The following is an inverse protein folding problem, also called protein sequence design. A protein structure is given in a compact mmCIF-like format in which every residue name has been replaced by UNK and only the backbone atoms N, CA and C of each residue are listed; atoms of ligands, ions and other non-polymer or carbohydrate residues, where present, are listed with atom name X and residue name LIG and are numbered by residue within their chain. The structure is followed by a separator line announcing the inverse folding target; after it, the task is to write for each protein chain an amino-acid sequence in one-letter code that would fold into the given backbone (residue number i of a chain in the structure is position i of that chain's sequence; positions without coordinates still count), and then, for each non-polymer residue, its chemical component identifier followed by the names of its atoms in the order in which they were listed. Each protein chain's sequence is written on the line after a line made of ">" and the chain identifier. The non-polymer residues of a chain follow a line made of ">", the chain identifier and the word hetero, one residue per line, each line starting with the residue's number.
data_IF_204035808568
#
_entry.id   IF_204035808568
#
_cell.length_a   1.000
_cell.length_b   1.000
_cell.length_c   1.000
_cell.angle_alpha   90.00
_cell.angle_beta   90.00
_cell.angle_gamma   90.00
#
_symmetry.space_group_name_H-M   'P 1'
#
loop_
_entity.id
_entity.type
_entity.pdbx_description
1 polymer ?
#
# COMPACT_ATOMS: atom_id res chain seq x y z
N UNK A 1 -39.55 -6.00 42.13
CA UNK A 1 -37.58 -5.74 41.98
C UNK A 1 -37.29 -5.89 40.58
N UNK A 2 -37.91 -6.75 39.64
CA UNK A 2 -37.30 -6.72 38.39
C UNK A 2 -37.68 -5.20 36.99
N UNK A 3 -38.69 -4.67 37.71
CA UNK A 3 -38.80 -3.37 37.08
C UNK A 3 -38.01 -1.83 37.21
N UNK A 4 -37.32 -2.07 38.69
CA UNK A 4 -36.48 -1.45 38.93
C UNK A 4 -35.09 -1.88 39.01
N UNK A 5 -34.91 -2.79 39.25
CA UNK A 5 -33.33 -3.36 38.56
C UNK A 5 -33.20 -3.46 36.87
N UNK A 6 -34.23 -3.68 36.32
CA UNK A 6 -34.28 -2.98 34.62
C UNK A 6 -34.12 -1.66 34.70
N UNK A 7 -34.79 -0.60 34.97
CA UNK A 7 -34.60 1.13 34.89
C UNK A 7 -32.85 1.45 35.66
N UNK A 8 -32.36 0.64 36.82
CA UNK A 8 -31.31 1.07 36.61
C UNK A 8 -30.05 0.71 35.67
N UNK A 9 -30.47 -0.55 35.46
CA UNK A 9 -29.65 -0.91 33.66
C UNK A 9 -29.83 0.30 32.64
N UNK A 10 -30.56 0.24 32.47
CA UNK A 10 -30.71 1.33 31.35
C UNK A 10 -29.66 2.47 31.69
N UNK A 11 -30.74 3.37 33.19
CA UNK A 11 -30.29 4.46 33.74
C UNK A 11 -28.55 4.97 33.42
N UNK A 12 -27.84 3.61 33.98
CA UNK A 12 -26.56 3.60 34.24
C UNK A 12 -25.75 3.60 32.81
N UNK A 13 -26.36 2.95 31.71
CA UNK A 13 -25.96 2.77 30.21
C UNK A 13 -26.05 4.65 29.65
N UNK A 14 -26.61 4.91 30.15
CA UNK A 14 -26.84 6.76 29.39
C UNK A 14 -25.17 7.30 30.27
N UNK A 15 -25.27 7.66 31.29
CA UNK A 15 -24.01 7.99 31.99
C UNK A 15 -22.50 7.56 31.75
N UNK A 16 -22.27 5.95 30.84
CA UNK A 16 -21.50 5.59 30.15
C UNK A 16 -20.79 6.13 28.93
N UNK A 17 -22.40 6.17 28.08
CA UNK A 17 -22.33 6.85 26.73
C UNK A 17 -22.03 7.95 26.92
N UNK A 18 -22.07 8.85 27.00
CA UNK A 18 -22.63 10.08 27.66
C UNK A 18 -20.84 10.49 27.97
N UNK A 19 -20.05 10.57 28.83
CA UNK A 19 -18.65 10.43 29.11
C UNK A 19 -17.98 10.32 28.18
N UNK A 20 -17.53 9.43 27.53
CA UNK A 20 -16.75 9.00 25.84
C UNK A 20 -17.30 10.53 24.60
N UNK A 21 -18.63 10.45 24.33
CA UNK A 21 -18.87 11.63 23.43
C UNK A 21 -18.68 12.86 23.57
N UNK A 22 -19.06 13.24 24.99
CA UNK A 22 -18.55 14.49 25.60
C UNK A 22 -16.89 14.67 25.09
N UNK A 23 -16.03 14.12 25.65
CA UNK A 23 -15.08 13.44 25.19
C UNK A 23 -14.16 13.70 23.82
N UNK A 24 -15.29 13.00 22.61
CA UNK A 24 -14.78 13.05 21.30
C UNK A 24 -15.06 14.26 20.47
N UNK A 25 -16.72 14.37 20.97
CA UNK A 25 -16.88 15.75 20.33
C UNK A 25 -16.13 17.49 20.94
N UNK A 26 -15.47 17.05 21.56
CA UNK A 26 -14.88 18.04 22.41
C UNK A 26 -13.28 18.01 22.18
N UNK A 27 -13.16 17.02 21.35
CA UNK A 27 -11.44 17.09 20.81
C UNK A 27 -11.11 17.63 19.62
N UNK A 28 -10.43 19.24 19.61
CA UNK A 28 -9.85 19.37 18.39
C UNK A 28 -9.24 18.30 17.56
N UNK A 29 -8.40 17.69 18.19
CA UNK A 29 -7.42 17.04 16.92
C UNK A 29 -8.45 15.73 15.94
N UNK A 30 -9.68 15.60 16.93
CA UNK A 30 -10.50 14.14 15.86
C UNK A 30 -11.66 14.95 15.33
N UNK A 31 -12.02 15.93 15.77
CA UNK A 31 -13.08 16.34 15.32
C UNK A 31 -12.83 18.25 14.44
N UNK A 32 -11.68 18.85 14.52
CA UNK A 32 -11.47 19.33 13.43
C UNK A 32 -12.27 20.81 13.71
N UNK A 33 -12.99 21.75 13.00
CA UNK A 33 -13.96 22.70 12.99
C UNK A 33 -15.13 22.57 13.56
N UNK A 34 -15.60 21.35 13.55
CA UNK A 34 -16.69 20.68 14.11
C UNK A 34 -16.85 19.97 15.76
N UNK A 35 -15.58 20.40 16.38
CA UNK A 35 -15.43 20.69 17.38
C UNK A 35 -16.38 21.66 18.68
N UNK A 36 -17.02 21.08 19.83
CA UNK A 36 -17.73 22.09 20.36
C UNK A 36 -17.19 23.46 21.09
N UNK A 37 -17.39 24.19 21.11
CA UNK A 37 -16.88 25.40 21.98
C UNK A 37 -17.11 25.33 23.49
N UNK A 38 -16.38 25.57 24.20
CA UNK A 38 -15.82 25.90 25.55
C UNK A 38 -17.53 26.20 26.32
N UNK A 39 -18.42 27.04 26.05
CA UNK A 39 -19.95 27.33 26.58
C UNK A 39 -20.63 25.63 26.84
N UNK A 40 -20.59 24.97 25.58
CA UNK A 40 -21.49 23.67 25.03
C UNK A 40 -20.93 22.93 25.68
N UNK A 41 -19.21 22.58 25.78
CA UNK A 41 -19.01 21.66 26.74
C UNK A 41 -19.06 21.77 27.95
N UNK A 42 -19.48 22.73 28.37
CA UNK A 42 -19.63 22.87 30.23
C UNK A 42 -20.92 22.73 29.99
N UNK A 43 -21.71 22.93 29.29
CA UNK A 43 -23.11 22.63 29.36
C UNK A 43 -22.92 21.12 29.44
N UNK A 44 -22.57 20.46 28.66
CA UNK A 44 -22.44 19.03 28.19
C UNK A 44 -22.21 18.08 29.81
N UNK A 45 -21.06 18.77 30.09
CA UNK A 45 -20.33 18.32 31.52
C UNK A 45 -21.58 18.93 32.59
N UNK A 46 -22.26 19.47 32.45
CA UNK A 46 -23.36 19.58 33.39
C UNK A 46 -24.05 18.51 33.64
N UNK A 47 -24.39 18.40 32.02
CA UNK A 47 -25.79 17.46 32.10
C UNK A 47 -25.17 16.56 32.39
N UNK A 48 -24.40 15.76 31.64
CA UNK A 48 -23.64 14.80 32.44
C UNK A 48 -23.32 14.29 34.40
N UNK A 49 -23.03 15.82 34.73
CA UNK A 49 -22.96 15.19 36.54
C UNK A 49 -24.18 15.04 36.94
N UNK A 50 -24.77 15.71 36.28
CA UNK A 50 -26.53 15.51 36.90
C UNK A 50 -26.74 14.20 36.95
N UNK A 51 -26.89 13.68 35.47
CA UNK A 51 -27.40 12.06 35.19
C UNK A 51 -26.70 11.20 36.25
N UNK A 52 -24.97 11.57 36.22
CA UNK A 52 -24.04 10.31 37.06
C UNK A 52 -24.48 10.40 38.46
N UNK A 53 -25.09 11.63 39.21
CA UNK A 53 -25.55 11.58 40.46
C UNK A 53 -26.93 10.95 40.57
N UNK A 54 -27.53 11.20 39.89
CA UNK A 54 -28.74 10.76 39.76
C UNK A 54 -28.59 9.20 39.37
N UNK A 55 -28.24 8.64 38.83
CA UNK A 55 -27.97 7.72 38.62
C UNK A 55 -27.25 6.53 39.75
N UNK A 56 -26.22 7.31 40.13
CA UNK A 56 -25.52 6.62 41.41
C UNK A 56 -26.62 6.84 42.72
N UNK A 57 -27.13 7.97 42.88
CA UNK A 57 -28.23 7.93 44.10
C UNK A 57 -29.20 6.72 43.97
N UNK A 58 -29.28 6.71 42.98
CA UNK A 58 -31.00 5.75 42.37
C UNK A 58 -29.89 4.22 42.48
N UNK A 59 -28.80 4.04 41.99
CA UNK A 59 -28.15 2.46 42.62
C UNK A 59 -27.64 2.19 44.19
N UNK A 60 -27.13 3.75 44.97
CA UNK A 60 -27.24 3.50 46.04
C UNK A 60 -28.22 3.04 47.03
N UNK A 61 -28.99 3.60 46.90
CA UNK A 61 -30.79 3.45 47.54
C UNK A 61 -31.04 2.41 47.82
N UNK A 62 -31.41 1.60 46.16
CA UNK A 62 -31.62 0.67 46.05
C UNK A 62 -31.38 -0.20 46.54
N UNK A 63 -29.55 -0.64 46.07
CA UNK A 63 -28.69 -1.29 47.01
C UNK A 63 -28.68 -1.39 48.37
N UNK A 64 -28.70 -0.30 49.26
CA UNK A 64 -29.17 -0.41 50.79
C UNK A 64 -30.36 -1.21 51.27
N UNK A 65 -31.09 -1.29 50.39
CA UNK A 65 -32.54 -2.00 50.73
C UNK A 65 -32.34 -3.61 49.97
N UNK A 66 -31.54 -3.78 49.11
CA UNK A 66 -31.16 -5.34 49.03
C UNK A 66 -30.09 -5.76 50.06
N UNK A 67 -29.71 -4.85 50.45
CA UNK A 67 -28.50 -5.70 51.76
C UNK A 67 -29.53 -5.58 53.48
N UNK A 68 -30.45 -4.59 53.43
CA UNK A 68 -30.98 -4.66 54.33
C UNK A 68 -32.06 -6.22 54.55
N UNK A 69 -32.26 -6.63 53.72
CA UNK A 69 -33.60 -7.70 53.45
C UNK A 69 -32.50 -8.88 54.43
N UNK A 70 -33.01 -9.64 55.39
CA UNK A 70 -32.82 -11.25 55.42
C UNK A 70 -32.67 -12.21 54.18
N UNK A 71 -31.72 -12.97 53.62
CA UNK A 71 -31.63 -13.49 52.95
C UNK A 71 -30.13 -14.18 52.57
N UNK A 72 -29.93 -15.31 51.56
CA UNK A 72 -28.52 -16.02 51.19
C UNK A 72 -27.20 -15.29 50.95
N UNK A 73 -26.84 -15.32 51.73
CA UNK A 73 -25.58 -14.69 51.37
C UNK A 73 -24.80 -14.11 49.79
N UNK A 74 -24.90 -15.46 49.45
CA UNK A 74 -24.37 -15.54 47.96
C UNK A 74 -25.41 -14.85 46.96
N UNK A 75 -26.29 -14.52 47.08
CA UNK A 75 -26.72 -12.59 46.26
C UNK A 75 -26.19 -11.38 46.37
N UNK A 76 -26.09 -11.74 47.35
CA UNK A 76 -25.31 -10.17 48.67
C UNK A 76 -23.39 -9.90 47.78
N UNK A 77 -22.58 -11.49 48.13
CA UNK A 77 -21.49 -11.09 47.55
C UNK A 77 -21.97 -11.50 45.76
N UNK A 78 -22.21 -11.55 44.88
CA UNK A 78 -22.80 -11.70 43.42
C UNK A 78 -22.94 -9.80 43.27
N UNK A 79 -23.51 -9.42 44.34
CA UNK A 79 -23.99 -8.11 44.24
C UNK A 79 -22.62 -6.92 44.12
N UNK A 80 -21.96 -7.07 45.49
CA UNK A 80 -20.42 -6.83 45.19
C UNK A 80 -19.61 -6.48 44.70
N UNK A 81 -19.48 -7.98 43.85
CA UNK A 81 -18.59 -7.97 42.87
C UNK A 81 -19.11 -7.52 41.59
N UNK A 82 -19.98 -7.43 41.47
CA UNK A 82 -21.01 -6.60 40.02
C UNK A 82 -20.55 -5.26 40.14
N UNK A 83 -20.98 -4.63 41.00
CA UNK A 83 -20.65 -3.01 41.67
C UNK A 83 -18.87 -2.99 41.79
N UNK A 84 -18.09 -3.53 41.84
CA UNK A 84 -16.85 -3.34 42.06
C UNK A 84 -16.48 -3.39 40.52
N UNK A 85 -16.61 -4.40 39.74
CA UNK A 85 -16.20 -4.34 38.30
C UNK A 85 -17.22 -3.22 37.49
N UNK A 86 -17.89 -3.20 38.34
CA UNK A 86 -18.68 -1.51 37.33
C UNK A 86 -18.25 -0.08 37.32
N UNK A 87 -17.74 0.13 39.00
CA UNK A 87 -16.77 1.04 39.30
C UNK A 87 -15.48 1.19 38.74
N UNK A 88 -15.06 -0.13 38.44
CA UNK A 88 -13.28 -0.10 37.84
C UNK A 88 -13.58 0.27 36.31
N UNK A 89 -14.77 -0.26 36.09
CA UNK A 89 -15.46 0.17 34.34
C UNK A 89 -15.61 1.53 34.16
N UNK A 90 -16.50 2.06 34.86
CA UNK A 90 -16.73 3.48 35.06
C UNK A 90 -15.27 4.70 35.10
N UNK A 91 -14.39 3.86 36.20
CA UNK A 91 -13.74 4.69 35.84
C UNK A 91 -12.20 4.55 35.39
N UNK A 92 -12.38 3.06 34.79
CA UNK A 92 -11.62 2.93 33.62
C UNK A 92 -11.53 4.07 32.34
N UNK A 93 -13.18 4.13 31.79
CA UNK A 93 -13.50 4.56 30.96
C UNK A 93 -13.54 5.96 31.34
N UNK A 94 -13.96 6.78 32.07
CA UNK A 94 -13.73 8.26 32.56
C UNK A 94 -12.57 8.76 32.31
N UNK A 95 -11.58 7.94 32.81
CA UNK A 95 -9.86 8.41 33.39
C UNK A 95 -8.92 7.92 31.89
N UNK A 96 -9.27 6.94 31.37
CA UNK A 96 -8.54 6.47 30.30
C UNK A 96 -8.43 7.38 29.16
N UNK A 97 -9.62 7.55 28.68
CA UNK A 97 -9.36 9.18 27.46
C UNK A 97 -8.29 10.31 27.95
N UNK A 98 -8.30 10.45 29.49
CA UNK A 98 -7.43 11.88 29.52
C UNK A 98 -6.32 11.02 29.96
N UNK A 99 -5.78 9.90 30.29
CA UNK A 99 -4.52 9.63 30.43
C UNK A 99 -3.87 9.07 28.73
N UNK A 100 -4.33 8.54 27.86
CA UNK A 100 -3.67 8.28 26.75
C UNK A 100 -3.80 9.57 26.11
N UNK A 101 -4.52 10.34 26.10
CA UNK A 101 -4.47 12.03 25.40
C UNK A 101 -2.64 12.13 25.53
N UNK A 102 -2.03 12.45 26.28
CA UNK A 102 -0.92 12.64 26.37
C UNK A 102 0.31 11.60 26.04
N UNK A 103 0.14 10.51 25.59
CA UNK A 103 0.80 9.20 25.11
C UNK A 103 0.99 9.66 23.60
N UNK A 104 -0.16 10.22 23.08
CA UNK A 104 -0.22 10.51 21.28
C UNK A 104 0.13 11.40 20.72
N UNK A 105 1.15 12.67 21.81
CA UNK A 105 1.59 13.52 21.45
C UNK A 105 3.32 13.40 21.14
N UNK A 106 3.49 11.69 21.20
CA UNK A 106 4.65 11.38 20.10
C UNK A 106 4.32 11.06 18.55
N UNK A 107 4.28 12.35 17.82
CA UNK A 107 4.40 12.71 16.73
C UNK A 107 4.29 11.61 15.88
N UNK A 108 2.77 11.24 15.18
CA UNK A 108 3.29 10.39 13.95
C UNK A 108 3.92 11.63 13.09
N UNK A 109 5.18 11.69 13.46
CA UNK A 109 6.12 12.65 12.11
C UNK A 109 5.44 11.67 10.77
N UNK A 110 4.56 12.67 10.16
CA UNK A 110 3.82 12.56 8.97
C UNK A 110 4.89 13.25 8.27
N UNK A 111 5.01 14.31 8.50
CA UNK A 111 6.48 14.94 7.84
C UNK A 111 7.66 14.99 8.57
N UNK A 112 8.59 14.60 8.75
CA UNK A 112 10.12 14.74 9.53
C UNK A 112 10.01 15.54 8.40
N UNK A 113 11.64 16.89 8.89
CA UNK A 113 11.64 18.09 8.48
C UNK A 113 12.26 18.19 6.82
N UNK A 114 11.17 18.58 6.30
CA UNK A 114 11.39 18.53 4.85
C UNK A 114 13.01 18.43 4.24
N UNK A 115 13.46 17.22 3.87
CA UNK A 115 14.72 16.49 3.87
C UNK A 115 14.61 17.28 2.21
N UNK A 116 16.42 18.00 2.39
CA UNK A 116 16.71 19.02 1.06
C UNK A 116 17.04 17.47 0.49
N UNK A 117 16.80 17.59 -0.78
CA UNK A 117 17.71 16.80 -1.85
C UNK A 117 18.85 17.08 -2.06
N UNK A 118 19.53 16.34 -1.13
CA UNK A 118 21.54 16.35 -1.06
C UNK A 118 21.88 15.25 -2.20
N UNK A 119 21.15 14.11 -2.60
CA UNK A 119 21.79 13.21 -3.60
C UNK A 119 21.07 12.77 -4.09
N UNK A 120 21.12 13.90 -5.32
CA UNK A 120 20.61 13.45 -7.15
C UNK A 120 21.46 12.85 -7.91
N UNK A 121 22.79 12.75 -7.67
CA UNK A 121 23.87 11.71 -8.51
C UNK A 121 23.53 10.18 -9.21
N UNK A 122 23.04 9.90 -10.51
CA UNK A 122 22.94 8.70 -10.34
C UNK A 122 24.24 8.18 -11.19
N UNK A 123 24.40 6.95 -10.90
CA UNK A 123 25.31 6.44 -11.71
C UNK A 123 25.32 6.43 -13.41
N UNK A 124 26.02 7.19 -13.94
CA UNK A 124 25.73 7.19 -15.56
C UNK A 124 25.35 5.64 -16.05
N UNK A 125 24.09 5.58 -17.11
CA UNK A 125 24.11 4.41 -17.37
C UNK A 125 25.21 3.97 -19.12
N UNK A 126 25.64 2.98 -18.79
CA UNK A 126 26.74 3.34 -19.72
C UNK A 126 26.18 1.80 -20.71
N UNK A 127 25.68 1.55 -20.91
CA UNK A 127 25.05 0.78 -21.44
C UNK A 127 23.02 0.06 -21.47
N UNK A 128 22.23 0.23 -22.39
CA UNK A 128 21.08 0.38 -22.18
C UNK A 128 20.74 -1.16 -23.33
N UNK A 129 19.66 -1.66 -22.65
CA UNK A 129 19.62 -2.94 -23.33
C UNK A 129 17.90 -2.52 -24.06
N UNK A 130 17.29 -3.05 -25.13
CA UNK A 130 15.80 -2.74 -25.69
C UNK A 130 15.38 -4.31 -25.97
N UNK A 131 14.39 -4.57 -25.34
CA UNK A 131 13.68 -5.64 -25.78
C UNK A 131 13.01 -5.26 -26.93
N UNK A 132 12.60 -5.87 -28.44
CA UNK A 132 12.17 -5.57 -29.36
C UNK A 132 11.08 -6.54 -29.87
N UNK A 133 9.72 -6.12 -30.39
CA UNK A 133 8.68 -7.41 -30.09
C UNK A 133 8.92 -7.76 -31.61
N UNK A 134 8.86 -6.35 -33.19
CA UNK A 134 8.98 -6.29 -33.75
C UNK A 134 7.27 -6.22 -34.15
N UNK A 135 6.70 -4.92 -33.45
CA UNK A 135 5.74 -4.23 -33.95
C UNK A 135 5.86 -3.18 -34.79
N UNK A 136 4.66 -2.55 -34.92
CA UNK A 136 4.91 -1.30 -35.98
C UNK A 136 5.51 -0.34 -34.57
N UNK A 137 5.71 -0.71 -33.53
CA UNK A 137 5.87 0.48 -32.50
C UNK A 137 7.46 0.46 -31.88
N UNK A 138 8.11 -0.92 -32.92
CA UNK A 138 9.46 -0.51 -31.89
C UNK A 138 10.06 0.58 -32.37
N UNK A 139 9.81 1.52 -33.40
CA UNK A 139 10.75 2.98 -33.67
C UNK A 139 10.32 3.89 -32.63
N UNK A 140 9.29 3.82 -31.63
CA UNK A 140 8.57 4.74 -31.03
C UNK A 140 9.95 3.57 -29.05
N UNK A 141 9.28 2.74 -29.51
CA UNK A 141 10.43 2.25 -28.55
C UNK A 141 11.53 2.70 -28.43
N UNK A 142 12.44 2.26 -29.40
CA UNK A 142 14.00 2.44 -30.05
C UNK A 142 14.20 4.07 -29.55
N UNK A 143 13.24 5.18 -29.87
CA UNK A 143 13.37 6.41 -29.51
C UNK A 143 13.76 6.56 -27.97
N UNK A 144 12.29 6.37 -27.52
CA UNK A 144 12.46 6.23 -25.87
C UNK A 144 13.89 5.69 -25.55
N UNK A 145 14.14 4.83 -25.87
CA UNK A 145 15.59 3.75 -25.22
C UNK A 145 16.65 5.06 -25.56
N UNK A 146 16.85 5.60 -26.79
CA UNK A 146 17.86 6.64 -27.34
C UNK A 146 17.94 7.84 -26.50
N UNK A 147 16.76 8.35 -26.05
CA UNK A 147 16.38 9.52 -24.85
C UNK A 147 17.05 9.50 -23.83
N UNK A 148 17.22 7.91 -23.33
CA UNK A 148 17.68 7.16 -21.76
C UNK A 148 19.62 7.53 -22.11
N UNK A 149 20.07 7.30 -23.11
CA UNK A 149 21.25 7.50 -23.14
C UNK A 149 22.00 8.65 -23.86
N UNK A 150 23.25 8.99 -23.29
CA UNK A 150 24.07 9.90 -23.80
C UNK A 150 24.55 8.90 -25.44
N UNK A 151 25.24 9.93 -26.21
CA UNK A 151 26.03 9.39 -27.37
C UNK A 151 27.19 8.64 -27.39
N UNK A 152 27.97 8.26 -26.05
CA UNK A 152 28.89 7.33 -25.53
C UNK A 152 28.24 6.12 -25.46
N UNK A 153 26.75 5.82 -24.78
CA UNK A 153 26.17 4.84 -24.55
C UNK A 153 26.10 3.63 -25.57
N UNK A 154 26.09 2.57 -25.20
CA UNK A 154 26.08 1.19 -25.84
C UNK A 154 24.55 0.29 -25.60
N UNK A 155 24.31 0.57 -26.87
CA UNK A 155 22.73 -0.15 -26.81
C UNK A 155 22.47 -1.63 -27.39
N UNK A 156 21.65 -2.36 -26.79
CA UNK A 156 21.83 -3.62 -26.99
C UNK A 156 20.82 -3.83 -27.78
N UNK A 157 19.95 -4.29 -29.11
CA UNK A 157 18.82 -5.26 -29.78
C UNK A 157 18.82 -6.18 -28.78
N UNK A 158 17.68 -6.38 -28.48
CA UNK A 158 17.07 -7.80 -27.85
C UNK A 158 16.00 -8.13 -28.81
N UNK A 159 15.79 -9.53 -29.18
CA UNK A 159 14.56 -10.29 -29.45
C UNK A 159 15.07 -11.36 -29.27
N UNK A 160 13.60 -12.14 -29.06
CA UNK A 160 13.16 -13.35 -28.92
C UNK A 160 12.44 -13.93 -29.78
N UNK A 161 12.91 -15.26 -30.09
CA UNK A 161 11.86 -15.62 -31.21
C UNK A 161 10.99 -16.98 -30.54
N UNK A 162 9.59 -17.08 -30.69
CA UNK A 162 8.64 -17.51 -29.84
C UNK A 162 8.46 -18.40 -30.94
N UNK A 163 8.73 -18.94 -31.84
CA UNK A 163 7.79 -19.88 -32.85
C UNK A 163 7.90 -21.39 -32.40
N UNK A 164 6.91 -22.10 -33.14
CA UNK A 164 6.51 -23.51 -32.42
C UNK A 164 7.64 -24.15 -32.84
N UNK A 165 8.34 -24.37 -34.02
CA UNK A 165 9.55 -24.86 -34.38
C UNK A 165 11.15 -24.45 -33.03
N UNK A 166 10.83 -23.38 -32.99
CA UNK A 166 12.49 -22.51 -32.45
C UNK A 166 11.89 -22.60 -30.86
N UNK A 167 11.44 -23.23 -30.35
CA UNK A 167 10.96 -23.64 -29.08
C UNK A 167 11.38 -25.14 -28.76
N UNK A 168 11.57 -25.85 -30.07
CA UNK A 168 12.28 -27.33 -29.69
C UNK A 168 13.10 -27.15 -30.11
N UNK A 169 13.75 -26.69 -31.30
CA UNK A 169 14.88 -26.83 -31.92
C UNK A 169 16.21 -25.69 -31.32
N UNK A 170 15.59 -24.86 -30.90
CA UNK A 170 16.40 -23.23 -30.45
C UNK A 170 16.50 -22.74 -32.39
N UNK A 171 18.56 -22.47 -31.90
CA UNK A 171 19.24 -21.87 -33.12
C UNK A 171 19.45 -23.26 -34.27
N UNK A 172 18.59 -24.02 -33.93
CA UNK A 172 19.03 -25.39 -35.20
C UNK A 172 17.54 -25.10 -36.25
N UNK A 173 16.53 -24.16 -36.01
CA UNK A 173 15.86 -23.76 -36.85
C UNK A 173 16.17 -23.18 -37.89
N UNK A 174 16.45 -23.76 -38.99
CA UNK A 174 16.90 -22.59 -40.24
C UNK A 174 15.28 -22.86 -41.01
N UNK A 175 14.30 -22.46 -40.20
CA UNK A 175 13.07 -21.39 -40.43
C UNK A 175 13.37 -20.04 -40.73
N UNK A 176 11.98 -19.47 -41.95
CA UNK A 176 11.92 -18.89 -42.50
C UNK A 176 11.98 -17.57 -41.34
N UNK A 177 11.44 -17.98 -40.41
CA UNK A 177 10.76 -16.67 -39.86
C UNK A 177 11.68 -16.25 -38.55
N UNK A 178 13.20 -17.30 -38.09
CA UNK A 178 13.85 -16.93 -37.65
C UNK A 178 15.02 -15.67 -38.31
N UNK A 179 15.10 -16.38 -39.84
CA UNK A 179 16.07 -15.79 -40.61
C UNK A 179 15.42 -14.11 -40.96
N UNK A 180 14.23 -14.14 -41.08
CA UNK A 180 13.52 -12.57 -40.93
C UNK A 180 13.58 -12.26 -40.00
N UNK A 181 13.38 -12.25 -38.63
CA UNK A 181 13.15 -11.84 -37.52
C UNK A 181 15.00 -11.55 -37.38
N UNK A 182 15.83 -12.16 -37.46
CA UNK A 182 17.29 -11.67 -37.44
C UNK A 182 17.81 -11.12 -38.34
N UNK A 183 17.16 -10.68 -39.80
CA UNK A 183 17.77 -9.76 -40.73
C UNK A 183 16.96 -8.44 -40.32
N UNK A 184 15.33 -8.41 -39.75
CA UNK A 184 15.50 -7.48 -39.06
C UNK A 184 16.09 -6.47 -37.55
N UNK A 185 16.19 -7.64 -37.15
CA UNK A 185 17.03 -7.11 -36.20
C UNK A 185 18.65 -6.29 -36.62
N UNK A 186 19.14 -6.99 -37.30
CA UNK A 186 20.62 -6.82 -37.80
C UNK A 186 20.22 -5.14 -38.42
N UNK A 187 19.40 -5.05 -39.70
CA UNK A 187 18.79 -3.42 -40.02
C UNK A 187 18.52 -2.90 -39.46
N UNK A 188 18.21 -2.83 -38.10
CA UNK A 188 17.64 -1.53 -36.93
C UNK A 188 19.14 -1.47 -36.51
N UNK A 189 19.92 -2.31 -36.12
CA UNK A 189 21.45 -2.62 -35.42
C UNK A 189 21.96 -1.24 -36.67
N UNK A 190 21.88 -1.66 -37.83
CA UNK A 190 23.08 -1.18 -39.05
C UNK A 190 22.07 0.51 -39.12
N UNK A 191 20.71 0.53 -38.92
CA UNK A 191 20.44 1.97 -39.28
C UNK A 191 20.73 2.86 -38.13
N UNK A 192 20.82 2.13 -36.68
CA UNK A 192 21.22 2.84 -35.79
C UNK A 192 22.75 3.36 -35.79
N UNK A 193 23.78 2.37 -36.13
CA UNK A 193 24.95 2.71 -36.28
C UNK A 193 25.63 3.79 -37.65
N UNK A 194 24.53 3.94 -38.75
CA UNK A 194 24.60 5.07 -39.44
C UNK A 194 24.19 6.40 -38.74
N UNK A 195 23.41 6.43 -37.84
CA UNK A 195 22.72 7.63 -37.27
C UNK A 195 24.31 7.90 -36.31
N UNK A 196 25.03 6.91 -35.56
CA UNK A 196 26.65 7.35 -35.03
C UNK A 196 25.95 6.76 -33.72
N UNK A 197 25.00 5.73 -33.49
CA UNK A 197 24.90 4.93 -31.88
C UNK A 197 25.82 3.87 -31.94
N UNK A 198 26.50 3.48 -30.99
CA UNK A 198 27.24 2.20 -30.42
C UNK A 198 25.97 1.13 -29.90
N UNK A 199 25.67 -0.28 -31.37
CA UNK A 199 24.68 -0.67 -31.33
C UNK A 199 25.14 -2.53 -31.85
N UNK A 200 24.82 -3.17 -30.63
CA UNK A 200 24.60 -4.65 -30.92
C UNK A 200 23.61 -5.17 -30.65
N UNK A 201 23.36 -6.22 -31.61
CA UNK A 201 22.30 -6.73 -31.81
C UNK A 201 22.58 -8.86 -31.04
N UNK A 202 21.53 -9.03 -30.45
CA UNK A 202 21.34 -10.35 -30.02
C UNK A 202 20.02 -11.28 -29.58
N UNK A 203 19.95 -11.99 -30.22
CA UNK A 203 19.22 -13.09 -30.81
C UNK A 203 18.81 -14.27 -29.60
N UNK A 204 17.91 -14.30 -28.82
CA UNK A 204 17.17 -15.34 -28.44
C UNK A 204 16.14 -16.41 -28.60
N UNK A 205 15.82 -17.43 -27.86
CA UNK A 205 15.41 -18.80 -27.97
C UNK A 205 14.60 -18.68 -27.14
N UNK A 206 12.99 -19.46 -27.35
CA UNK A 206 12.49 -20.58 -26.36
C UNK A 206 11.38 -19.28 -25.43
N UNK A 207 12.29 -18.86 -24.42
CA UNK A 207 11.68 -18.22 -23.38
C UNK A 207 12.03 -16.84 -23.30
N UNK A 208 11.09 -15.86 -23.82
CA UNK A 208 11.19 -14.89 -23.90
C UNK A 208 12.29 -13.86 -22.48
N UNK A 209 11.23 -14.19 -21.32
CA UNK A 209 11.79 -13.95 -19.87
C UNK A 209 13.36 -14.46 -19.32
N UNK A 210 13.42 -15.35 -19.88
CA UNK A 210 14.73 -16.42 -19.48
C UNK A 210 15.69 -15.36 -20.56
N UNK A 211 15.45 -15.55 -21.27
CA UNK A 211 16.76 -14.76 -22.36
C UNK A 211 16.56 -13.71 -22.34
N UNK A 212 15.62 -12.71 -22.05
CA UNK A 212 15.86 -11.30 -21.64
C UNK A 212 17.19 -11.26 -20.44
N UNK A 213 16.52 -11.93 -19.63
CA UNK A 213 16.99 -11.55 -18.54
C UNK A 213 19.00 -12.16 -18.68
N UNK A 214 18.82 -13.38 -19.07
CA UNK A 214 19.93 -13.83 -19.39
C UNK A 214 21.03 -12.98 -20.15
N UNK A 215 20.78 -12.24 -21.51
CA UNK A 215 21.10 -11.16 -22.25
C UNK A 215 21.31 -9.97 -21.27
N UNK A 216 20.37 -9.50 -20.50
CA UNK A 216 20.52 -7.83 -19.91
C UNK A 216 22.18 -8.63 -18.78
N UNK A 217 21.87 -9.26 -18.01
CA UNK A 217 23.32 -9.78 -17.20
C UNK A 217 24.57 -10.43 -17.70
N UNK A 218 24.70 -11.02 -19.06
CA UNK A 218 25.91 -11.69 -19.78
C UNK A 218 26.66 -9.67 -20.43
N UNK A 219 25.55 -9.15 -20.56
CA UNK A 219 25.75 -7.62 -21.82
C UNK A 219 26.13 -6.73 -20.28
N UNK A 220 25.98 -7.13 -19.34
CA UNK A 220 26.11 -6.03 -18.27
C UNK A 220 25.20 -4.96 -18.48
N UNK A 221 23.96 -4.76 -19.08
CA UNK A 221 23.06 -3.86 -19.26
C UNK A 221 22.73 -2.88 -18.03
N UNK A 222 22.91 -1.77 -17.83
CA UNK A 222 22.13 -1.11 -16.52
C UNK A 222 21.00 -0.27 -16.81
N UNK A 223 20.34 -0.65 -17.72
CA UNK A 223 18.54 -0.35 -18.08
C UNK A 223 18.73 -1.29 -18.64
N UNK A 224 16.84 -1.92 -19.31
CA UNK A 224 16.42 -2.20 -19.87
C UNK A 224 15.24 -1.46 -20.00
N UNK A 225 14.91 -1.09 -21.74
CA UNK A 225 13.70 -0.81 -22.22
C UNK A 225 12.98 -1.61 -22.98
N UNK A 226 11.93 -1.33 -22.65
CA UNK A 226 10.83 -2.64 -22.83
C UNK A 226 9.17 -1.88 -22.98
N UNK A 227 8.07 -2.88 -24.38
CA UNK A 227 7.50 -2.32 -24.94
C UNK A 227 5.94 -2.73 -23.92
N UNK A 228 5.46 -1.84 -23.38
CA UNK A 228 3.98 -2.44 -22.38
C UNK A 228 2.89 -3.33 -22.86
N UNK A 229 2.90 -2.94 -24.31
CA UNK A 229 1.77 -3.73 -25.55
C UNK A 229 2.51 -4.75 -25.91
N UNK A 230 1.99 -6.44 -25.73
CA UNK A 230 2.36 -7.43 -27.06
C UNK A 230 1.28 -7.16 -27.99
N UNK A 231 0.86 -7.37 -29.53
CA UNK A 231 0.44 -7.76 -29.99
C UNK A 231 0.21 -8.50 -30.80
N UNK A 232 -0.91 -9.75 -29.58
CA UNK A 232 -1.80 -10.52 -30.45
C UNK A 232 -3.42 -10.67 -30.00
N UNK A 233 -3.77 -11.22 -31.06
CA UNK A 233 -5.59 -10.57 -30.61
C UNK A 233 -5.91 -11.65 -29.60
N UNK A 234 -7.40 -11.23 -29.06
CA UNK A 234 -8.27 -11.59 -28.08
C UNK A 234 -7.26 -12.83 -27.01
N UNK A 235 -7.06 -11.52 -25.96
CA UNK A 235 -6.31 -11.85 -24.62
C UNK A 235 -5.63 -10.66 -23.84
N UNK A 236 -6.70 -9.61 -23.26
CA UNK A 236 -5.98 -8.30 -23.36
C UNK A 236 -5.63 -8.86 -21.84
N UNK A 237 -5.27 -9.96 -21.12
CA UNK A 237 -4.87 -10.34 -20.09
C UNK A 237 -2.93 -10.98 -19.43
N UNK A 238 -2.32 -10.59 -20.91
CA UNK A 238 -1.20 -10.93 -20.59
C UNK A 238 -0.36 -9.65 -20.64
N UNK A 239 -0.30 -8.66 -20.42
CA UNK A 239 0.41 -7.61 -20.28
C UNK A 239 1.24 -7.31 -19.01
N UNK A 240 0.70 -7.68 -18.09
CA UNK A 240 1.75 -8.09 -16.90
C UNK A 240 2.76 -9.16 -16.71
N UNK A 241 2.33 -10.32 -17.15
CA UNK A 241 3.58 -11.72 -16.58
C UNK A 241 4.82 -11.41 -16.75
N UNK A 242 5.19 -11.19 -18.43
CA UNK A 242 6.85 -10.74 -18.70
C UNK A 242 7.50 -9.84 -17.94
N UNK A 243 6.49 -8.49 -17.84
CA UNK A 243 7.20 -7.58 -17.73
C UNK A 243 7.47 -7.64 -15.72
N UNK A 244 6.71 -8.10 -15.14
CA UNK A 244 7.04 -8.49 -13.72
C UNK A 244 7.49 -9.56 -12.98
N UNK A 245 7.68 -10.40 -14.45
CA UNK A 245 8.52 -11.43 -14.34
C UNK A 245 10.42 -10.95 -14.29
N UNK A 246 10.62 -10.21 -15.33
CA UNK A 246 11.87 -9.45 -15.37
C UNK A 246 12.14 -8.04 -14.91
N UNK A 247 10.90 -7.56 -14.23
CA UNK A 247 11.23 -6.56 -13.15
C UNK A 247 12.13 -7.10 -11.98
N UNK A 248 11.21 -8.01 -11.67
CA UNK A 248 11.81 -8.92 -10.38
C UNK A 248 12.89 -9.53 -10.28
N UNK A 249 13.30 -9.89 -11.38
CA UNK A 249 14.44 -10.68 -11.26
C UNK A 249 15.99 -9.56 -11.67
N UNK A 250 14.98 -8.33 -12.18
CA UNK A 250 16.86 -7.43 -12.94
C UNK A 250 17.21 -6.27 -11.65
N UNK A 251 18.20 -6.58 -11.46
CA UNK A 251 18.72 -5.06 -10.46
C UNK A 251 18.89 -4.18 -11.19
N UNK A 252 18.64 -3.79 -12.21
CA UNK A 252 18.72 -2.52 -12.71
C UNK A 252 16.95 -1.56 -13.04
N UNK A 253 16.97 -0.65 -13.21
CA UNK A 253 16.06 0.14 -13.97
C UNK A 253 15.67 -0.56 -14.96
N UNK A 254 13.98 -0.49 -15.02
CA UNK A 254 13.17 -1.09 -16.05
C UNK A 254 12.33 0.26 -16.51
N UNK A 255 12.93 0.42 -17.80
CA UNK A 255 11.99 1.74 -18.41
C UNK A 255 10.77 0.29 -19.53
N UNK A 256 9.25 0.96 -19.01
CA UNK A 256 7.92 0.38 -19.57
C UNK A 256 7.59 1.72 -20.84
N UNK A 257 7.58 1.23 -21.50
CA UNK A 257 7.04 2.54 -22.97
C UNK A 257 6.17 2.14 -23.44
N UNK A 258 4.75 2.70 -22.96
CA UNK A 258 3.67 2.43 -23.68
C UNK A 258 3.59 3.23 -25.35
N UNK A 259 3.72 1.75 -26.36
CA UNK A 259 4.02 1.77 -27.32
C UNK A 259 2.35 1.71 -27.79
#
# INVERSE_FOLDING_TARGET
>A
ALLVFSQVILSVQLGFAVIPLIHFVSDKKEMGEFAIKLLTKIAAWLVAAILIYLNVNNLVVQGIEIFKSPGMLGWKTAIVVFGIIFVWLFCMMTFLPLLKRRRESKSIKIHGNTQLLQNLKVKPITTIAIALDFSNKDEKLIAYALSQGIHSTHFILIHVVESASAKYLGEQTDDDETRIDKQRLLSYQQQLQTLGYKVTAHIGYRSRVKEIIRMVKENQAGMLVMGAHRHSGLKDYLFGETIEAVRHQLDIPVLIVNV
#
